data_IF_480992223864
#
_entry.id   IF_480992223864
#
_cell.length_a   1.000
_cell.length_b   1.000
_cell.length_c   1.000
_cell.angle_alpha   90.00
_cell.angle_beta   90.00
_cell.angle_gamma   90.00
#
_symmetry.space_group_name_H-M   'P 1'
#
loop_
_entity.id
_entity.type
_entity.pdbx_description
1 polymer ?
#
# COMPACT_ATOMS: atom_id res chain seq x y z
N UNK A 1 10.97 7.45 11.80
CA UNK A 1 9.54 8.16 12.00
C UNK A 1 9.09 9.10 11.46
N UNK A 2 9.56 10.34 10.82
CA UNK A 2 9.21 11.47 10.46
C UNK A 2 7.90 11.36 9.70
N UNK A 3 7.91 10.45 8.85
CA UNK A 3 7.11 10.09 7.23
C UNK A 3 5.45 9.55 7.90
N UNK A 4 5.75 8.89 9.19
CA UNK A 4 4.33 8.37 10.11
C UNK A 4 3.66 10.00 11.03
N UNK A 5 4.32 10.88 10.94
CA UNK A 5 3.86 12.38 11.62
C UNK A 5 2.91 12.74 11.15
N UNK A 6 2.44 12.71 9.39
CA UNK A 6 1.53 13.79 9.31
C UNK A 6 0.03 12.78 9.35
N UNK A 7 0.20 11.22 9.15
CA UNK A 7 -0.82 10.34 9.79
C UNK A 7 -1.11 10.51 11.30
N UNK A 8 0.00 10.32 11.84
CA UNK A 8 -0.36 11.00 13.86
C UNK A 8 -0.71 11.92 14.21
N UNK A 9 -0.62 13.43 13.73
CA UNK A 9 -1.28 13.99 13.53
C UNK A 9 -3.26 14.33 13.14
N UNK A 10 -3.01 13.77 12.18
CA UNK A 10 -4.72 13.19 12.23
C UNK A 10 -5.46 12.58 12.99
N UNK A 11 -4.58 11.41 13.49
CA UNK A 11 -5.66 10.10 14.48
C UNK A 11 -5.35 11.21 15.48
N UNK A 12 -4.40 11.68 16.43
CA UNK A 12 -3.79 11.96 17.43
C UNK A 12 -4.87 13.31 18.27
N UNK A 13 -6.18 13.52 17.65
CA UNK A 13 -7.49 14.57 17.55
C UNK A 13 -7.83 14.94 18.68
N UNK A 14 -7.42 13.80 19.83
CA UNK A 14 -9.00 13.69 21.47
C UNK A 14 -9.43 12.87 20.84
N UNK A 15 -10.44 12.62 19.88
CA UNK A 15 -11.25 12.02 19.86
C UNK A 15 -10.78 10.60 18.62
N UNK A 16 -11.83 9.60 19.03
CA UNK A 16 -11.90 8.32 17.91
C UNK A 16 -11.87 8.41 16.75
N UNK A 17 -11.11 8.32 15.46
CA UNK A 17 -11.51 8.39 14.69
C UNK A 17 -11.80 7.01 13.43
N UNK A 18 -12.82 6.98 12.40
CA UNK A 18 -12.84 5.75 11.52
C UNK A 18 -11.77 6.15 10.56
N UNK A 19 -11.18 4.79 9.97
CA UNK A 19 -10.15 4.33 9.48
C UNK A 19 -10.39 4.99 8.17
N UNK A 20 -11.99 5.17 7.94
CA UNK A 20 -12.32 5.85 6.21
C UNK A 20 -12.02 7.51 6.17
N UNK A 21 -12.15 8.22 7.49
CA UNK A 21 -12.31 9.79 7.68
C UNK A 21 -10.72 9.93 7.57
N UNK A 22 -10.02 8.75 7.93
CA UNK A 22 -8.63 9.26 8.00
C UNK A 22 -8.23 9.39 6.06
N UNK A 23 -8.51 8.27 5.95
CA UNK A 23 -8.30 7.99 4.26
C UNK A 23 -8.86 9.28 3.55
N UNK A 24 -10.15 10.00 3.69
CA UNK A 24 -10.59 10.15 3.27
C UNK A 24 -9.87 11.82 3.20
N UNK A 25 -9.33 12.16 4.43
CA UNK A 25 -8.86 13.15 4.74
C UNK A 25 -7.54 13.84 3.62
N UNK A 26 -6.62 12.79 3.28
CA UNK A 26 -5.73 12.23 2.07
C UNK A 26 -5.93 12.18 0.71
N UNK A 27 -7.18 11.46 0.24
CA UNK A 27 -8.13 11.19 -1.26
C UNK A 27 -8.74 12.50 -1.66
N UNK A 28 -9.99 12.81 -0.83
CA UNK A 28 -10.70 13.86 -0.96
C UNK A 28 -10.31 15.41 -0.47
N UNK A 29 -9.90 15.99 -1.77
CA UNK A 29 -9.72 17.25 -1.24
C UNK A 29 -9.61 17.68 -2.55
N UNK A 30 -9.66 19.26 -3.45
CA UNK A 30 -9.66 20.45 -4.20
C UNK A 30 -7.65 19.78 -4.74
N UNK A 31 -6.87 19.57 -3.49
CA UNK A 31 -5.58 19.81 -3.99
C UNK A 31 -5.25 18.63 -3.26
N UNK A 32 -4.09 18.38 -4.08
CA UNK A 32 -3.29 16.96 -3.51
C UNK A 32 -2.66 17.15 -2.33
N UNK A 33 -2.40 18.65 -1.54
CA UNK A 33 -1.66 18.79 -0.79
C UNK A 33 -1.61 17.62 0.68
N UNK A 34 -2.74 17.98 1.03
CA UNK A 34 -2.61 16.42 1.94
C UNK A 34 -2.42 15.19 2.23
N UNK A 35 -2.63 14.85 0.71
CA UNK A 35 -1.69 13.56 0.21
C UNK A 35 0.23 13.60 0.07
N UNK A 36 0.25 14.98 -0.65
CA UNK A 36 2.15 14.94 -0.45
C UNK A 36 2.61 15.13 0.98
N UNK A 37 1.83 15.81 1.72
CA UNK A 37 2.12 16.21 2.92
C UNK A 37 2.37 14.51 3.99
N UNK A 38 1.48 13.65 3.82
CA UNK A 38 2.07 12.07 3.92
C UNK A 38 3.22 11.59 2.99
N UNK A 39 3.29 11.75 1.51
CA UNK A 39 4.07 11.26 1.00
C UNK A 39 5.35 11.51 0.87
N UNK A 40 6.29 13.09 1.11
CA UNK A 40 6.94 13.63 0.85
C UNK A 40 7.80 13.01 1.74
N UNK A 41 7.60 13.09 3.28
CA UNK A 41 8.52 12.68 4.36
C UNK A 41 8.59 11.18 4.21
N UNK A 42 7.70 10.25 3.71
CA UNK A 42 8.18 8.85 3.22
C UNK A 42 9.16 9.00 2.05
N UNK A 43 9.28 9.86 1.25
CA UNK A 43 10.28 9.94 -0.01
C UNK A 43 11.16 9.76 0.28
N UNK A 44 11.72 11.21 1.64
CA UNK A 44 12.48 11.63 1.92
C UNK A 44 13.47 10.40 2.94
N UNK A 45 12.32 9.48 3.51
CA UNK A 45 12.96 8.13 4.26
C UNK A 45 13.09 7.47 3.47
N UNK A 46 12.82 7.34 2.55
CA UNK A 46 13.44 6.21 1.23
C UNK A 46 14.70 6.63 0.97
N UNK A 47 14.94 7.95 0.22
CA UNK A 47 16.42 8.55 -0.30
C UNK A 47 17.25 8.29 0.94
N UNK A 48 17.23 8.47 2.62
CA UNK A 48 18.04 8.35 3.20
C UNK A 48 18.30 6.97 3.19
N UNK A 49 17.19 5.83 3.22
CA UNK A 49 17.52 4.51 3.69
C UNK A 49 18.44 3.87 2.39
N UNK A 50 18.54 4.56 1.25
CA UNK A 50 19.12 4.71 -0.20
C UNK A 50 18.08 3.54 -1.12
N UNK A 51 16.91 3.07 -0.55
CA UNK A 51 16.34 2.60 -1.39
C UNK A 51 15.99 2.97 -2.86
N UNK A 52 15.93 4.41 -2.80
CA UNK A 52 15.20 4.85 -4.40
C UNK A 52 16.69 5.21 -5.19
N UNK A 53 16.32 5.57 -6.58
CA UNK A 53 17.42 6.45 -7.38
C UNK A 53 16.46 7.30 -8.33
N UNK A 54 17.48 8.22 -8.77
CA UNK A 54 16.82 9.73 -9.40
C UNK A 54 16.58 8.70 -10.70
N UNK A 55 15.36 9.24 -11.47
CA UNK A 55 14.84 8.82 -12.91
C UNK A 55 14.20 10.57 -13.46
N UNK A 56 14.45 10.05 -14.82
CA UNK A 56 14.23 11.50 -15.81
C UNK A 56 12.49 11.32 -15.78
N UNK A 57 11.70 11.89 -15.39
CA UNK A 57 10.21 12.08 -15.13
C UNK A 57 9.55 13.38 -15.68
N UNK A 58 8.25 13.32 -15.88
CA UNK A 58 7.54 14.61 -16.57
C UNK A 58 7.98 14.10 -18.11
N UNK A 59 6.46 14.76 -19.20
CA UNK A 59 6.31 14.28 -20.56
C UNK A 59 7.76 14.08 -21.48
N UNK A 60 7.93 15.64 -21.05
CA UNK A 60 9.63 16.15 -21.75
C UNK A 60 10.84 15.35 -21.14
N UNK A 61 11.08 14.84 -19.95
CA UNK A 61 11.79 14.21 -19.45
C UNK A 61 12.61 15.62 -18.61
N UNK A 62 12.22 16.41 -18.41
CA UNK A 62 12.53 17.83 -17.88
C UNK A 62 12.66 17.99 -16.29
N UNK A 63 12.04 17.03 -15.53
CA UNK A 63 11.77 17.10 -14.37
C UNK A 63 13.08 15.80 -13.36
N UNK A 64 12.97 15.92 -12.26
CA UNK A 64 13.85 14.36 -11.97
C UNK A 64 12.35 14.06 -10.58
N UNK A 65 12.85 12.62 -10.64
CA UNK A 65 11.66 11.65 -9.94
C UNK A 65 12.49 11.01 -8.89
N UNK A 66 11.91 10.18 -8.33
CA UNK A 66 12.60 8.90 -7.43
C UNK A 66 11.79 7.78 -8.17
N UNK A 67 12.57 6.53 -8.35
CA UNK A 67 11.45 5.07 -8.40
C UNK A 67 12.59 4.66 -7.09
N UNK A 68 12.09 3.49 -6.97
CA UNK A 68 12.46 2.23 -6.31
C UNK A 68 13.78 1.48 -7.34
N UNK A 69 14.63 1.30 -6.79
CA UNK A 69 16.12 0.16 -6.97
C UNK A 69 15.29 -0.82 -7.69
N UNK A 70 15.80 -1.32 -8.25
CA UNK A 70 15.72 -2.59 -8.96
C UNK A 70 15.67 -3.92 -7.70
N UNK A 71 16.93 -4.41 -7.52
CA UNK A 71 17.44 -5.38 -6.45
C UNK A 71 15.97 -4.87 -5.27
N UNK A 72 16.00 -3.39 -4.60
CA UNK A 72 15.15 -3.58 -3.79
C UNK A 72 13.73 -4.37 -3.94
N UNK A 73 12.79 -3.91 -5.10
CA UNK A 73 11.93 -4.37 -5.83
C UNK A 73 12.21 -6.02 -5.56
N UNK A 74 13.02 -6.73 -6.39
CA UNK A 74 13.37 -7.87 -6.47
C UNK A 74 13.45 -8.74 -5.16
N UNK A 75 14.39 -8.21 -4.47
CA UNK A 75 14.52 -8.31 -3.02
C UNK A 75 13.45 -8.72 -2.27
N UNK A 76 11.50 -7.49 -2.31
CA UNK A 76 10.19 -7.86 -2.02
C UNK A 76 9.96 -9.10 -2.74
N UNK A 77 10.06 -8.62 -3.64
CA UNK A 77 9.49 -9.86 -4.24
C UNK A 77 9.65 -11.64 -4.31
N UNK A 78 10.64 -11.81 -4.08
CA UNK A 78 11.74 -13.46 -3.77
C UNK A 78 11.37 -13.20 -2.49
N UNK A 79 11.07 -12.29 -1.26
CA UNK A 79 10.08 -12.73 -0.53
C UNK A 79 9.06 -12.95 0.10
N UNK A 80 8.13 -12.43 -0.63
CA UNK A 80 6.82 -12.49 -0.92
C UNK A 80 6.81 -14.21 -1.54
N UNK A 81 7.57 -14.43 -2.79
CA UNK A 81 7.58 -16.05 -2.87
C UNK A 81 7.98 -16.65 -1.92
N UNK A 82 9.19 -16.56 -1.31
CA UNK A 82 9.48 -17.63 -0.14
C UNK A 82 8.36 -17.73 0.78
N UNK A 83 7.99 -17.05 1.34
CA UNK A 83 6.96 -16.99 2.62
C UNK A 83 5.48 -17.43 2.12
N UNK A 84 4.94 -17.06 0.73
CA UNK A 84 3.48 -17.53 0.39
C UNK A 84 3.41 -18.82 -0.25
N UNK A 85 4.23 -18.71 -0.96
CA UNK A 85 4.66 -20.06 -2.54
C UNK A 85 5.36 -20.95 -2.38
N UNK A 86 6.20 -20.86 -0.87
CA UNK A 86 6.89 -22.32 -0.06
C UNK A 86 6.97 -22.20 1.00
N UNK A 87 7.67 -22.93 1.50
CA UNK A 87 7.58 -23.69 3.18
C UNK A 87 8.14 -22.60 3.87
N UNK A 88 8.30 -21.11 3.83
CA UNK A 88 8.64 -20.06 4.62
C UNK A 88 8.15 -19.98 5.70
N UNK A 89 8.45 -18.85 6.50
CA UNK A 89 7.73 -18.51 7.62
C UNK A 89 6.97 -17.14 7.58
N UNK A 90 5.51 -17.33 7.42
CA UNK A 90 4.94 -16.55 7.06
C UNK A 90 4.82 -15.09 8.03
N UNK A 91 5.39 -13.74 7.51
CA UNK A 91 5.54 -12.72 8.45
C UNK A 91 3.63 -11.74 8.13
N UNK A 92 3.36 -11.03 9.16
CA UNK A 92 1.66 -10.44 9.24
C UNK A 92 2.19 -9.39 7.60
N UNK A 93 3.46 -8.80 7.58
CA UNK A 93 3.99 -7.54 7.28
C UNK A 93 3.79 -7.87 5.13
N UNK A 94 4.22 -9.20 4.59
CA UNK A 94 4.15 -10.04 3.80
C UNK A 94 2.75 -10.26 2.85
N UNK A 95 1.71 -10.64 3.80
CA UNK A 95 0.00 -11.15 4.37
C UNK A 95 -0.17 -9.58 3.78
N UNK A 96 -0.11 -8.80 4.76
CA UNK A 96 -0.65 -6.98 4.34
C UNK A 96 -0.27 -6.79 3.11
N UNK A 97 1.22 -6.39 2.50
CA UNK A 97 1.87 -5.72 1.41
C UNK A 97 0.81 -7.13 -0.06
N UNK A 98 0.78 -8.24 0.24
CA UNK A 98 0.36 -9.26 -0.57
C UNK A 98 -1.12 -8.59 -0.97
N UNK A 99 -1.93 -8.59 0.15
CA UNK A 99 -3.54 -7.94 0.03
C UNK A 99 -3.20 -6.72 -0.52
N UNK A 100 -2.57 -5.95 -0.43
CA UNK A 100 -2.87 -4.44 -0.83
C UNK A 100 -1.76 -4.35 -2.63
N UNK A 101 -1.25 -5.45 -3.19
CA UNK A 101 -0.96 -5.93 -3.95
C UNK A 101 -2.15 -5.83 -4.81
N UNK A 102 -2.84 -7.47 -4.64
CA UNK A 102 -3.42 -8.13 -5.04
C UNK A 102 -5.01 -7.20 -5.46
N UNK A 103 -5.15 -5.61 -4.61
CA UNK A 103 -6.46 -4.96 -4.69
C UNK A 103 -5.87 -3.56 -5.30
N UNK A 104 -4.95 -3.21 -5.28
CA UNK A 104 -4.21 -2.32 -6.25
C UNK A 104 -3.94 -3.29 -8.04
N UNK A 105 -4.23 -4.06 -7.75
CA UNK A 105 -3.94 -4.82 -9.11
C UNK A 105 -2.84 -5.26 -9.89
N UNK A 106 -1.60 -5.31 -9.13
CA UNK A 106 -0.48 -4.85 -9.55
C UNK A 106 0.56 -6.16 -9.44
N UNK A 107 0.05 -7.03 -8.35
CA UNK A 107 0.23 -8.54 -8.92
C UNK A 107 0.89 -8.93 -10.21
N UNK A 108 0.16 -8.92 -11.34
CA UNK A 108 0.60 -8.89 -12.98
C UNK A 108 1.92 -8.67 -13.29
N UNK A 109 2.46 -7.78 -12.36
CA UNK A 109 3.60 -7.03 -12.91
C UNK A 109 4.61 -7.76 -12.83
N UNK A 110 4.97 -8.81 -11.59
CA UNK A 110 5.72 -9.38 -10.80
C UNK A 110 5.57 -10.32 -10.95
N UNK A 111 4.35 -11.36 -10.90
CA UNK A 111 3.79 -12.70 -10.88
C UNK A 111 3.24 -13.28 -12.13
N UNK A 112 3.50 -14.52 -12.48
CA UNK A 112 3.02 -15.17 -13.13
C UNK A 112 1.25 -15.33 -12.79
N UNK A 113 0.49 -16.23 -14.51
CA UNK A 113 -0.97 -16.18 -14.25
C UNK A 113 -0.65 -17.42 -12.79
N UNK A 114 -0.20 -18.63 -12.31
CA UNK A 114 -0.33 -19.52 -11.75
C UNK A 114 0.28 -18.68 -10.39
N UNK A 115 1.08 -18.19 -9.85
CA UNK A 115 1.48 -17.61 -8.63
C UNK A 115 0.45 -16.25 -8.12
N UNK A 116 0.24 -15.52 -9.27
CA UNK A 116 -1.10 -14.81 -8.99
C UNK A 116 -2.02 -15.95 -8.63
N UNK A 117 -2.84 -16.57 -8.92
CA UNK A 117 -3.91 -17.45 -8.45
C UNK A 117 -3.53 -17.95 -7.22
N UNK A 118 -2.32 -18.54 -6.96
CA UNK A 118 -1.83 -19.53 -5.53
C UNK A 118 -1.91 -18.19 -4.70
N UNK A 119 -0.90 -16.87 -4.88
CA UNK A 119 -1.16 -15.45 -3.86
C UNK A 119 -2.58 -15.36 -2.99
N UNK A 120 -3.56 -15.07 -4.39
CA UNK A 120 -4.78 -14.88 -4.13
C UNK A 120 -5.73 -15.84 -3.53
N UNK A 121 -5.27 -17.47 -3.62
CA UNK A 121 -5.92 -18.44 -2.66
C UNK A 121 -5.20 -18.45 -1.51
N UNK A 122 -3.89 -18.24 -0.88
CA UNK A 122 -3.31 -18.15 -0.04
C UNK A 122 -3.81 -16.65 0.84
N UNK A 123 -4.43 -15.98 0.33
CA UNK A 123 -5.15 -14.40 1.23
C UNK A 123 -6.30 -14.95 2.01
N UNK A 124 -7.02 -15.61 1.12
CA UNK A 124 -8.53 -16.26 1.04
C UNK A 124 -8.44 -16.72 1.92
N UNK A 125 -7.55 -17.64 2.16
CA UNK A 125 -7.21 -18.65 3.63
C UNK A 125 -7.26 -18.30 4.45
N UNK A 126 -6.30 -17.07 4.42
CA UNK A 126 -5.82 -16.61 5.77
C UNK A 126 -6.83 -15.75 5.99
N UNK A 127 -7.60 -14.86 5.42
CA UNK A 127 -9.05 -13.75 5.62
C UNK A 127 -9.95 -14.79 6.14
N UNK A 128 -10.00 -16.03 5.88
CA UNK A 128 -11.48 -16.98 6.22
C UNK A 128 -10.86 -17.74 7.77
N UNK A 129 -9.30 -17.40 7.89
CA UNK A 129 -9.17 -18.42 9.48
C UNK A 129 -9.38 -17.39 10.87
N UNK A 130 -9.86 -18.52 11.24
CA UNK A 130 -10.68 -18.56 12.83
C UNK A 130 -9.70 -17.40 13.81
N UNK A 131 -8.73 -17.67 13.20
CA UNK A 131 -7.31 -16.97 14.35
C UNK A 131 -7.73 -15.52 13.89
N UNK A 132 -8.02 -14.79 14.67
CA UNK A 132 -7.63 -13.05 14.68
C UNK A 132 -6.60 -11.93 14.66
N UNK A 133 -5.56 -12.79 13.00
CA UNK A 133 -4.72 -12.30 12.52
C UNK A 133 -4.72 -10.45 12.54
N UNK A 134 -3.97 -9.57 12.58
CA UNK A 134 -3.43 -8.40 12.08
C UNK A 134 -3.77 -8.32 10.74
N UNK A 135 -3.08 -9.53 10.22
CA UNK A 135 -3.24 -9.62 8.26
C UNK A 135 -4.70 -9.60 8.21
N UNK A 136 -5.71 -10.36 8.58
CA UNK A 136 -7.07 -10.38 8.53
C UNK A 136 -7.88 -8.86 8.62
N UNK A 137 -7.48 -8.55 9.65
CA UNK A 137 -7.96 -7.42 10.30
C UNK A 137 -7.67 -6.12 9.18
N UNK A 138 -6.22 -6.04 8.66
CA UNK A 138 -5.78 -5.28 7.84
C UNK A 138 -6.52 -5.20 6.48
N UNK A 139 -6.39 -6.73 6.33
CA UNK A 139 -6.99 -6.98 4.56
C UNK A 139 -8.90 -6.78 4.70
N UNK A 140 -9.30 -6.91 5.92
CA UNK A 140 -10.94 -6.28 6.04
C UNK A 140 -10.65 -4.41 5.84
N UNK A 141 -9.89 -4.31 6.50
CA UNK A 141 -9.14 -2.28 6.34
C UNK A 141 -9.52 -2.18 4.81
N UNK A 142 -8.62 -2.46 4.48
CA UNK A 142 -8.38 -2.80 2.62
C UNK A 142 -9.78 -2.20 2.06
N UNK A 143 -10.55 -3.36 2.36
CA UNK A 143 -11.92 -3.75 1.62
C UNK A 143 -12.93 -2.73 1.94
N UNK A 144 -12.94 -2.22 3.24
CA UNK A 144 -13.27 -1.17 3.68
C UNK A 144 -12.84 0.33 2.85
N UNK A 145 -11.92 0.38 2.73
CA UNK A 145 -11.63 1.84 1.87
C UNK A 145 -11.44 1.98 0.40
N UNK A 146 -11.43 0.84 -0.06
CA UNK A 146 -12.36 1.14 -1.35
C UNK A 146 -13.69 1.08 -1.92
N UNK A 147 -14.57 0.81 -1.09
CA UNK A 147 -15.74 1.45 -0.78
C UNK A 147 -15.76 3.00 -0.29
N UNK A 148 -15.23 3.86 0.42
CA UNK A 148 -14.50 5.07 0.40
C UNK A 148 -14.05 5.36 -0.36
N UNK A 149 -13.19 5.43 -1.42
CA UNK A 149 -12.79 5.91 -1.95
C UNK A 149 -13.54 5.96 -3.84
N UNK A 150 -14.72 4.98 -4.00
CA UNK A 150 -15.18 4.99 -4.61
C UNK A 150 -16.46 5.84 -4.69
N UNK A 151 -16.93 5.66 -3.58
CA UNK A 151 -18.28 6.62 -3.55
C UNK A 151 -18.22 7.72 -3.99
N UNK A 152 -17.18 8.72 -3.28
CA UNK A 152 -17.25 10.49 -4.22
C UNK A 152 -16.74 10.27 -5.70
N UNK A 153 -16.22 9.43 -6.12
CA UNK A 153 -16.12 9.54 -7.61
C UNK A 153 -17.12 9.13 -8.09
N UNK A 154 -18.19 8.25 -7.61
CA UNK A 154 -19.69 7.98 -8.72
C UNK A 154 -20.09 9.02 -8.21
N UNK A 155 -20.28 10.04 -7.45
CA UNK A 155 -21.34 11.07 -6.82
C UNK A 155 -20.90 12.67 -7.67
N UNK A 156 -19.68 12.69 -8.24
CA UNK A 156 -19.01 13.47 -9.22
C UNK A 156 -19.48 13.74 -10.39
N UNK A 157 -19.73 12.42 -11.41
CA UNK A 157 -20.58 12.30 -12.38
C UNK A 157 -21.93 12.10 -12.61
N UNK A 158 -22.79 12.29 -11.77
CA UNK A 158 -23.95 12.48 -11.88
C UNK A 158 -24.73 14.00 -11.42
#
# INVERSE_FOLDING_TARGET
>A
MAYLKPLYNIINQGKPMKAEKVVETYTIAFTNKKLYELLDPLMESSKEADVVEPVKAGLLGNKYGYAPKKDVITGIIEKIRSELLEDGEISEDVIALTALMDKAGNLKDYFSKYEQKELKNKIKTIKQSEAGTLAKEMAQHIDALDIAAIFPVLFSNI
#
